data_IF_710629643510
#
_entry.id   IF_710629643510
#
_cell.length_a   1.000
_cell.length_b   1.000
_cell.length_c   1.000
_cell.angle_alpha   90.00
_cell.angle_beta   90.00
_cell.angle_gamma   90.00
#
_symmetry.space_group_name_H-M   'P 1'
#
loop_
_entity.id
_entity.type
_entity.pdbx_description
1 polymer ?
#
# COMPACT_ATOMS: atom_id res chain seq x y z
N UNK A 1 5.73 21.06 2.61
CA UNK A 1 6.06 19.68 2.69
C UNK A 1 4.79 19.17 2.84
N UNK A 2 4.00 18.40 1.73
CA UNK A 2 2.70 17.80 2.09
C UNK A 2 3.06 16.63 2.46
N UNK A 3 1.75 16.24 3.82
CA UNK A 3 2.12 15.24 4.34
C UNK A 3 0.77 14.28 4.06
N UNK A 4 0.41 12.85 3.51
CA UNK A 4 -0.71 12.44 3.14
C UNK A 4 -0.85 10.63 4.24
N UNK A 5 -2.20 10.12 4.15
CA UNK A 5 -1.86 9.10 4.52
C UNK A 5 -2.83 8.53 3.81
N UNK A 6 -2.81 7.32 3.41
CA UNK A 6 -4.05 6.16 2.95
C UNK A 6 -4.36 5.31 3.51
N UNK A 7 -5.59 4.44 2.79
CA UNK A 7 -5.69 2.89 3.31
C UNK A 7 -6.02 2.91 1.90
N UNK A 8 -5.78 1.07 1.96
CA UNK A 8 -6.20 -0.14 1.04
C UNK A 8 -6.78 -0.82 2.01
N UNK A 9 -7.41 -1.78 0.97
CA UNK A 9 -8.21 -3.29 1.58
C UNK A 9 -8.43 -3.90 -0.10
N UNK A 10 -8.44 -5.24 0.21
CA UNK A 10 -8.35 -6.02 -0.45
C UNK A 10 -8.80 -7.67 0.08
N UNK A 11 -9.42 -8.64 -0.59
CA UNK A 11 -10.09 -9.53 -0.32
C UNK A 11 -9.94 -10.60 -1.40
N UNK A 12 -9.52 -11.92 -1.23
CA UNK A 12 -9.59 -12.91 -2.38
C UNK A 12 -9.51 -14.06 -1.69
N UNK A 13 -10.56 -15.08 -2.60
CA UNK A 13 -10.92 -16.31 -2.34
C UNK A 13 -10.18 -16.88 -2.51
N UNK A 14 -10.04 -18.11 -1.18
CA UNK A 14 -9.27 -19.39 -1.04
C UNK A 14 -9.49 -20.25 -2.37
N UNK A 15 -8.82 -21.02 -3.03
CA UNK A 15 -8.70 -22.23 -3.71
C UNK A 15 -8.07 -23.31 -3.84
N UNK A 16 -8.64 -24.71 -3.80
CA UNK A 16 -7.59 -25.82 -4.38
C UNK A 16 -6.76 -25.63 -5.48
N UNK A 17 -5.32 -26.06 -5.24
CA UNK A 17 -4.65 -26.05 -6.23
C UNK A 17 -4.23 -25.03 -6.87
N UNK A 18 -4.45 -23.97 -6.38
CA UNK A 18 -3.62 -22.30 -6.71
C UNK A 18 -2.51 -22.27 -6.07
N UNK A 19 -1.62 -21.57 -6.25
CA UNK A 19 0.05 -21.20 -5.28
C UNK A 19 -0.52 -19.93 -4.49
N UNK A 20 -0.32 -20.01 -3.18
CA UNK A 20 -0.39 -19.11 -2.41
C UNK A 20 0.55 -17.97 -2.47
N UNK A 21 0.15 -16.99 -2.48
CA UNK A 21 0.97 -15.95 -2.10
C UNK A 21 0.49 -14.89 -1.28
N UNK A 22 1.69 -14.40 -0.48
CA UNK A 22 1.10 -13.55 0.51
C UNK A 22 2.19 -12.12 1.20
N UNK A 23 1.75 -11.44 0.80
CA UNK A 23 3.03 -9.95 1.83
C UNK A 23 4.79 -10.12 0.58
N UNK A 24 4.75 -10.53 -0.72
CA UNK A 24 5.86 -11.19 -1.56
C UNK A 24 6.15 -12.06 -1.30
N UNK A 25 5.81 -12.99 -0.80
CA UNK A 25 6.17 -13.90 -0.56
C UNK A 25 5.61 -15.07 -0.88
N UNK A 26 5.83 -16.53 -1.58
CA UNK A 26 5.46 -17.36 -1.93
C UNK A 26 5.36 -18.75 -0.72
N UNK A 27 4.21 -19.16 -0.67
CA UNK A 27 3.83 -20.59 0.11
C UNK A 27 3.68 -21.81 -0.10
N UNK A 28 4.89 -22.59 -0.57
CA UNK A 28 4.34 -23.98 -1.31
C UNK A 28 3.90 -25.21 -0.96
N UNK A 29 4.15 -25.24 0.93
CA UNK A 29 3.48 -25.94 1.71
C UNK A 29 2.03 -25.76 1.48
N UNK A 30 1.38 -25.20 1.14
CA UNK A 30 -0.04 -24.21 1.63
C UNK A 30 -0.62 -24.99 0.46
N UNK A 31 -1.89 -25.89 0.53
CA UNK A 31 -2.79 -26.74 -0.81
C UNK A 31 -3.74 -25.64 -1.36
N UNK A 32 -3.97 -24.77 -0.69
CA UNK A 32 -4.72 -23.85 -0.73
C UNK A 32 -4.20 -22.87 -1.38
N UNK A 33 -4.41 -21.92 -2.80
CA UNK A 33 -3.88 -19.95 -2.73
C UNK A 33 -5.30 -19.08 -3.27
N UNK A 34 -4.65 -18.14 -2.87
CA UNK A 34 -5.34 -16.45 -3.74
C UNK A 34 -5.90 -17.05 -5.05
N UNK A 35 -7.37 -17.01 -5.53
CA UNK A 35 -7.63 -16.67 -7.09
C UNK A 35 -7.70 -15.22 -6.77
N UNK A 36 -6.81 -14.81 -8.50
CA UNK A 36 -6.82 -13.50 -8.36
C UNK A 36 -6.15 -13.31 -9.84
N UNK A 37 -6.70 -12.26 -10.53
CA UNK A 37 -6.29 -11.70 -12.11
C UNK A 37 -4.31 -11.97 -11.94
N UNK A 38 -4.07 -11.40 -11.21
CA UNK A 38 -2.17 -11.81 -10.92
C UNK A 38 -2.20 -12.88 -10.28
N UNK A 39 -0.96 -13.09 -9.10
CA UNK A 39 -0.38 -13.76 -8.17
C UNK A 39 -1.77 -14.04 -7.07
N UNK A 40 -2.80 -13.22 -6.83
CA UNK A 40 -3.76 -13.03 -5.85
C UNK A 40 -2.83 -12.55 -4.14
N UNK A 41 -2.15 -12.00 -4.72
CA UNK A 41 -1.06 -11.43 -3.20
C UNK A 41 -1.79 -10.52 -2.85
N UNK A 42 -3.20 -10.63 -1.99
CA UNK A 42 -4.05 -9.63 -0.98
C UNK A 42 -3.36 -8.47 -0.45
N UNK A 43 -2.02 -8.78 0.43
CA UNK A 43 -1.15 -7.56 0.83
C UNK A 43 -1.00 -6.59 0.06
N UNK A 44 -0.50 -7.81 -0.63
CA UNK A 44 0.66 -6.74 -2.07
C UNK A 44 -0.74 -5.33 -2.67
N UNK A 45 -2.30 -6.31 -3.18
CA UNK A 45 -3.39 -5.36 -3.64
C UNK A 45 -3.43 -4.36 -2.46
N UNK A 46 -4.06 -4.79 -1.03
CA UNK A 46 -3.85 -3.85 -0.51
C UNK A 46 -3.40 -2.71 0.13
N UNK A 47 -1.61 -3.05 0.18
CA UNK A 47 -0.46 -2.11 -0.19
C UNK A 47 -0.41 -0.92 -1.66
N UNK A 48 -0.70 -1.53 -2.60
CA UNK A 48 -1.06 -0.38 -4.01
C UNK A 48 -2.49 0.64 -3.81
N UNK A 49 -3.29 -0.01 -3.01
CA UNK A 49 -4.48 1.03 -3.14
C UNK A 49 -4.26 1.67 -1.89
N UNK A 50 -3.41 1.63 -0.81
CA UNK A 50 -2.89 2.54 -0.06
C UNK A 50 -2.26 3.71 -0.72
N UNK A 51 -0.97 3.56 -1.29
CA UNK A 51 -0.52 4.54 -1.96
C UNK A 51 -0.76 5.01 -2.75
N UNK A 52 -2.02 4.37 -3.70
CA UNK A 52 -2.91 5.12 -4.98
C UNK A 52 -3.41 6.42 -4.54
N UNK A 53 -4.44 5.60 -3.06
CA UNK A 53 -5.38 6.61 -1.90
C UNK A 53 -4.53 7.71 -1.51
N UNK A 54 -3.13 7.72 -0.87
CA UNK A 54 -3.01 8.88 -0.43
C UNK A 54 -2.63 9.60 -1.59
N UNK A 55 -1.74 9.22 -2.44
CA UNK A 55 -1.82 10.40 -3.23
C UNK A 55 -2.95 10.74 -4.64
N UNK A 56 -4.43 10.46 -4.22
CA UNK A 56 -4.99 10.51 -4.87
C UNK A 56 -4.91 10.32 -6.37
N UNK A 57 -4.48 9.17 -6.75
CA UNK A 57 -3.86 8.64 -8.39
C UNK A 57 -5.41 7.28 -8.57
N UNK A 58 -6.32 7.18 -7.74
CA UNK A 58 -7.63 6.30 -7.75
C UNK A 58 -6.85 5.33 -7.11
N UNK A 59 -6.68 3.78 -7.70
CA UNK A 59 -6.95 2.59 -7.45
C UNK A 59 -6.34 1.46 -8.22
N UNK A 60 -6.11 0.40 -7.85
CA UNK A 60 -5.55 -1.18 -8.38
C UNK A 60 -6.22 -0.82 -9.79
N UNK A 61 -7.68 -0.88 -9.71
CA UNK A 61 -8.31 -0.98 -11.18
C UNK A 61 -8.07 -0.26 -11.99
N UNK A 62 -8.03 1.26 -11.78
CA UNK A 62 -7.77 2.00 -12.20
C UNK A 62 -6.56 2.26 -13.33
N UNK A 63 -5.71 1.78 -12.81
CA UNK A 63 -4.14 1.50 -12.83
C UNK A 63 -3.83 0.46 -13.69
N UNK A 64 -4.35 -0.29 -13.25
CA UNK A 64 -3.65 -1.85 -14.10
C UNK A 64 -4.99 -2.07 -14.90
N UNK A 65 -6.00 -1.78 -14.76
CA UNK A 65 -7.37 -2.18 -15.47
C UNK A 65 -7.61 -3.79 -14.79
N UNK A 66 -8.72 -4.52 -15.01
CA UNK A 66 -9.36 -5.20 -14.73
C UNK A 66 -9.16 -7.05 -15.68
N UNK A 67 -8.49 -6.72 -16.96
CA UNK A 67 -8.60 -7.53 -17.86
C UNK A 67 -6.95 -7.84 -18.74
N UNK A 68 -6.50 -6.75 -18.14
CA UNK A 68 -5.00 -6.12 -19.12
C UNK A 68 -3.98 -7.47 -19.13
N UNK A 69 -3.54 -7.81 -20.70
CA UNK A 69 -2.87 -9.14 -20.40
C UNK A 69 -1.35 -8.80 -19.81
N UNK A 70 -0.99 -7.88 -20.01
CA UNK A 70 0.09 -7.29 -18.73
C UNK A 70 0.28 -7.70 -17.93
N UNK A 71 -0.37 -7.80 -16.98
CA UNK A 71 -0.90 -8.10 -15.94
C UNK A 71 -1.55 -9.36 -14.87
N UNK A 72 -1.80 -10.10 -16.37
CA UNK A 72 -1.72 -11.66 -15.84
C UNK A 72 -0.87 -12.36 -15.53
N UNK A 73 -1.26 -13.18 -13.97
CA UNK A 73 -0.26 -13.93 -13.75
C UNK A 73 1.29 -12.82 -13.28
N UNK A 74 1.12 -11.68 -12.64
CA UNK A 74 1.99 -10.62 -12.44
C UNK A 74 2.25 -10.95 -10.85
N UNK A 75 3.45 -10.79 -10.96
CA UNK A 75 3.44 -10.74 -9.21
C UNK A 75 3.01 -9.48 -8.20
N UNK A 76 2.56 -10.01 -7.05
CA UNK A 76 1.94 -8.67 -6.31
C UNK A 76 3.11 -7.47 -6.15
N UNK A 77 4.36 -8.03 -5.82
CA UNK A 77 5.65 -7.40 -5.53
C UNK A 77 5.68 -6.33 -6.58
N UNK A 78 5.99 -6.67 -7.77
CA UNK A 78 5.70 -5.86 -9.35
C UNK A 78 4.53 -5.35 -9.13
N UNK A 79 3.58 -5.63 -8.86
CA UNK A 79 2.76 -4.30 -8.84
C UNK A 79 2.49 -3.08 -7.81
N UNK A 80 3.27 -3.35 -6.58
CA UNK A 80 3.68 -2.99 -5.54
C UNK A 80 4.90 -1.56 -5.99
N UNK A 81 5.97 -2.16 -6.86
CA UNK A 81 6.90 -2.00 -7.41
C UNK A 81 6.28 -0.87 -8.26
N UNK A 82 5.59 -1.42 -9.35
CA UNK A 82 4.85 -0.40 -10.23
C UNK A 82 4.00 1.05 -9.76
N UNK A 83 3.36 0.98 -8.96
CA UNK A 83 2.34 1.80 -7.92
C UNK A 83 3.65 2.93 -6.94
N UNK A 84 4.73 2.27 -6.65
CA UNK A 84 5.72 3.34 -6.23
C UNK A 84 6.55 4.11 -7.30
N UNK A 85 6.84 3.48 -8.00
CA UNK A 85 7.55 4.28 -9.31
C UNK A 85 6.70 5.04 -10.21
N UNK A 86 5.03 4.94 -10.26
CA UNK A 86 3.93 6.00 -10.60
C UNK A 86 4.15 7.37 -9.49
N UNK A 87 4.29 7.14 -8.12
CA UNK A 87 3.54 7.91 -7.43
C UNK A 87 5.41 8.91 -7.03
N UNK A 88 6.49 8.22 -7.20
CA UNK A 88 7.49 9.01 -7.69
C UNK A 88 7.89 9.95 -8.44
N UNK A 89 7.35 9.75 -9.55
CA UNK A 89 7.20 9.91 -10.76
C UNK A 89 6.33 11.75 -10.97
N UNK A 90 5.15 11.59 -9.54
CA UNK A 90 4.42 12.64 -9.07
C UNK A 90 4.75 13.14 -8.35
N UNK A 91 6.33 12.76 -7.95
CA UNK A 91 7.16 13.95 -6.85
C UNK A 91 6.71 13.41 -5.36
N UNK A 92 5.71 12.46 -4.99
CA UNK A 92 5.94 11.80 -3.97
C UNK A 92 6.88 10.54 -3.61
N UNK A 93 7.09 10.39 -2.42
CA UNK A 93 8.05 9.76 -1.22
C UNK A 93 7.26 8.90 -0.32
N UNK A 94 7.49 7.61 -0.25
CA UNK A 94 6.48 6.65 0.92
C UNK A 94 7.66 6.88 2.18
N UNK A 95 6.87 6.97 3.30
CA UNK A 95 7.86 7.17 4.32
C UNK A 95 7.45 5.61 5.58
N UNK A 96 6.23 5.42 5.02
CA UNK A 96 6.09 3.81 5.49
C UNK A 96 4.87 3.44 5.40
N UNK A 97 5.18 2.23 5.26
CA UNK A 97 3.78 1.07 4.98
C UNK A 97 3.54 0.13 6.16
N UNK A 98 2.18 -0.02 6.56
CA UNK A 98 1.93 -1.15 7.66
C UNK A 98 0.63 -1.89 6.97
N UNK A 99 0.72 -2.97 7.00
CA UNK A 99 -0.06 -3.94 6.19
C UNK A 99 -0.53 -5.20 7.22
N UNK A 100 -1.94 -5.32 7.35
CA UNK A 100 -2.71 -6.18 8.15
C UNK A 100 -3.31 -7.60 7.24
N UNK A 101 -2.81 -8.41 7.54
CA UNK A 101 -3.19 -10.23 7.00
C UNK A 101 -4.29 -10.63 7.51
N UNK A 102 -5.58 -11.09 7.24
CA UNK A 102 -6.51 -10.90 8.32
C UNK A 102 -7.22 -12.79 7.36
N UNK A 103 -6.92 -14.00 8.18
CA UNK A 103 -7.10 -14.86 8.13
C UNK A 103 -6.59 -15.95 8.50
N UNK A 104 -6.92 -17.20 8.27
CA UNK A 104 -6.58 -18.49 8.84
C UNK A 104 -5.35 -18.88 8.47
N UNK A 105 -4.98 -18.58 7.06
CA UNK A 105 -3.70 -19.13 6.68
C UNK A 105 -3.37 -18.02 5.33
N UNK A 106 -1.99 -18.07 5.14
CA UNK A 106 -1.20 -18.86 5.53
C UNK A 106 -0.35 -18.36 7.06
N UNK A 107 0.11 -18.69 7.31
CA UNK A 107 0.81 -18.32 8.87
C UNK A 107 1.81 -17.62 8.93
N UNK A 108 1.62 -16.46 9.07
CA UNK A 108 2.94 -15.07 8.90
C UNK A 108 3.95 -15.40 9.71
N UNK A 109 3.26 -15.63 10.74
CA UNK A 109 4.54 -15.55 11.76
C UNK A 109 5.81 -15.86 12.20
N UNK A 110 5.89 -17.44 11.51
CA UNK A 110 7.43 -17.47 11.53
C UNK A 110 7.96 -16.69 9.45
N UNK A 111 7.78 -16.05 9.20
CA UNK A 111 8.10 -15.48 8.08
C UNK A 111 7.71 -14.00 8.20
N UNK A 112 7.61 -13.66 9.14
CA UNK A 112 6.80 -12.21 9.33
C UNK A 112 8.16 -11.06 9.07
N UNK A 113 9.04 -11.51 9.57
CA UNK A 113 10.27 -10.62 8.89
C UNK A 113 11.40 -10.69 7.77
N UNK A 114 10.75 -11.84 7.12
CA UNK A 114 11.18 -12.43 5.67
C UNK A 114 10.01 -10.79 4.76
N UNK A 115 8.64 -11.10 4.65
CA UNK A 115 7.92 -10.63 4.12
C UNK A 115 8.18 -8.57 4.17
N UNK A 116 8.26 -8.51 5.72
CA UNK A 116 9.03 -7.04 6.18
C UNK A 116 10.12 -6.60 5.36
N UNK A 117 10.86 -7.50 4.98
CA UNK A 117 12.17 -7.12 4.07
C UNK A 117 12.20 -7.31 2.94
N UNK A 118 11.16 -7.95 2.66
CA UNK A 118 11.24 -8.06 0.96
C UNK A 118 10.19 -6.95 0.44
N UNK A 119 9.06 -6.53 1.72
CA UNK A 119 8.29 -5.76 0.97
C UNK A 119 9.11 -4.05 0.95
N UNK A 120 10.06 -3.82 1.93
CA UNK A 120 10.36 -2.76 2.05
C UNK A 120 11.95 -2.37 1.55
N UNK A 121 12.22 -3.48 0.58
CA UNK A 121 12.99 -3.62 -0.52
C UNK A 121 12.12 -2.72 -1.91
N UNK A 122 11.13 -3.57 -2.36
CA UNK A 122 9.96 -3.18 -3.50
C UNK A 122 9.56 -1.47 -2.82
N UNK A 123 9.29 -1.43 -2.07
CA UNK A 123 8.68 -0.23 -1.56
C UNK A 123 9.73 1.13 -1.28
N UNK A 124 11.02 0.45 -0.86
CA UNK A 124 11.82 1.76 -0.65
C UNK A 124 11.99 2.49 0.74
N UNK A 125 10.98 2.14 1.75
CA UNK A 125 10.51 2.74 2.89
C UNK A 125 10.72 1.41 3.85
N UNK A 126 10.34 2.00 5.74
CA UNK A 126 9.76 0.87 6.22
C UNK A 126 8.41 -0.06 5.96
N UNK A 127 8.02 -1.28 6.14
CA UNK A 127 7.34 -1.89 5.95
C UNK A 127 6.87 -2.54 6.92
N UNK A 128 5.87 -2.82 8.09
CA UNK A 128 5.23 -3.53 9.27
C UNK A 128 4.10 -4.68 8.49
N UNK A 129 4.21 -5.86 8.80
CA UNK A 129 3.72 -6.64 8.19
C UNK A 129 2.96 -7.50 9.66
N UNK A 130 1.53 -7.66 10.06
CA UNK A 130 0.88 -8.04 10.85
C UNK A 130 -0.19 -9.31 10.25
N UNK A 131 -0.99 -10.19 11.02
CA UNK A 131 -1.61 -11.22 11.32
C UNK A 131 -2.40 -11.30 12.20
N UNK A 132 -4.04 -11.63 11.67
CA UNK A 132 -4.58 -11.97 12.52
C UNK A 132 -5.75 -13.00 12.16
N UNK A 133 -6.22 -13.85 13.48
CA UNK A 133 -7.73 -14.34 12.06
C UNK A 133 -8.67 -13.71 13.11
N UNK A 134 -9.98 -13.79 12.56
CA UNK A 134 -11.40 -13.71 13.09
C UNK A 134 -11.87 -14.14 14.26
N UNK A 135 -11.12 -15.52 14.36
CA UNK A 135 -11.70 -16.67 15.43
C UNK A 135 -13.35 -17.16 15.02
N UNK A 136 -13.27 -18.01 13.89
CA UNK A 136 -14.04 -18.49 12.75
C UNK A 136 -15.43 -17.66 12.56
N UNK A 137 -15.16 -16.51 12.83
CA UNK A 137 -16.51 -15.67 12.07
C UNK A 137 -15.71 -15.20 10.90
N UNK A 138 -17.21 -14.87 10.03
CA UNK A 138 -17.34 -14.59 8.49
C UNK A 138 -16.49 -14.93 7.97
N UNK A 139 -16.77 -14.95 6.33
CA UNK A 139 -15.43 -15.38 5.60
C UNK A 139 -14.49 -16.18 5.87
N UNK A 140 -13.67 -15.23 6.27
CA UNK A 140 -12.10 -15.07 6.61
C UNK A 140 -12.24 -16.26 7.61
N UNK A 141 -13.00 -16.12 8.71
CA UNK A 141 -12.75 -17.15 9.96
C UNK A 141 -13.26 -18.64 9.66
N UNK A 142 -14.35 -18.86 8.44
CA UNK A 142 -14.68 -20.15 8.11
C UNK A 142 -13.66 -20.50 6.75
N UNK A 143 -12.36 -19.84 6.71
CA UNK A 143 -11.55 -20.16 5.40
C UNK A 143 -11.71 -20.32 3.99
N UNK A 144 -12.81 -19.66 3.59
CA UNK A 144 -13.35 -18.98 2.08
C UNK A 144 -12.29 -18.10 1.30
N UNK A 145 -12.15 -17.24 1.93
CA UNK A 145 -11.11 -16.29 1.96
C UNK A 145 -9.99 -15.64 3.00
N UNK A 146 -9.11 -15.12 2.12
CA UNK A 146 -7.92 -14.10 3.14
C UNK A 146 -8.50 -12.54 2.89
N UNK A 147 -8.05 -11.65 3.70
CA UNK A 147 -8.40 -10.04 3.49
C UNK A 147 -6.85 -9.60 3.67
N UNK A 148 -6.99 -7.62 3.23
CA UNK A 148 -5.93 -7.50 3.88
C UNK A 148 -6.42 -6.38 4.39
N UNK A 149 -5.40 -5.59 5.16
CA UNK A 149 -5.80 -3.77 5.41
C UNK A 149 -4.26 -3.47 5.32
N UNK A 150 -4.32 -2.36 4.02
CA UNK A 150 -2.72 -1.10 4.31
C UNK A 150 -3.22 -0.06 4.89
N UNK A 151 -2.17 0.85 5.46
CA UNK A 151 -2.00 1.87 5.63
C UNK A 151 -0.66 2.54 4.96
N UNK A 152 -0.61 3.69 4.57
CA UNK A 152 0.65 4.51 3.85
C UNK A 152 0.59 6.00 3.97
N UNK A 153 1.58 6.22 4.91
CA UNK A 153 2.33 7.45 4.98
C UNK A 153 2.89 7.91 3.63
N UNK A 154 2.83 8.84 2.93
CA UNK A 154 3.58 9.59 2.27
C UNK A 154 3.91 11.09 1.95
N UNK A 155 4.95 11.44 1.71
CA UNK A 155 5.45 13.16 1.62
C UNK A 155 5.43 13.55 0.36
N UNK A 156 5.38 14.47 -0.02
CA UNK A 156 5.96 15.57 -1.37
C UNK A 156 6.72 17.01 -0.65
N UNK A 157 7.46 17.57 -1.36
CA UNK A 157 8.09 18.71 -1.10
C UNK A 157 6.83 19.71 -2.08
N UNK A 158 6.86 20.96 -1.10
CA UNK A 158 5.68 22.07 -1.68
C UNK A 158 6.65 22.10 -3.57
N UNK A 159 6.10 22.06 -4.39
CA UNK A 159 6.75 23.16 -5.53
C UNK A 159 7.23 24.24 -5.30
N UNK A 160 8.02 24.88 -5.62
CA UNK A 160 8.95 26.16 -5.47
C UNK A 160 7.96 26.89 -6.05
N UNK A 161 6.82 26.86 -6.58
CA UNK A 161 5.78 28.39 -7.50
C UNK A 161 4.85 28.29 -6.31
N UNK A 162 4.89 28.03 -5.43
CA UNK A 162 3.61 28.27 -4.56
C UNK A 162 4.04 29.10 -4.15
N UNK A 163 4.42 30.07 -4.53
CA UNK A 163 5.01 31.72 -3.57
C UNK A 163 4.22 32.43 -3.28
N UNK A 164 2.83 31.87 -3.97
CA UNK A 164 1.44 33.27 -3.34
C UNK A 164 1.54 33.33 -2.23
N UNK A 165 1.82 32.58 -1.11
CA UNK A 165 1.88 32.46 0.58
C UNK A 165 2.52 34.12 0.80
N UNK A 166 3.79 33.61 -0.01
CA UNK A 166 4.93 34.66 0.41
C UNK A 166 4.01 36.41 0.13
N UNK A 167 3.44 36.18 -0.80
CA UNK A 167 2.53 37.16 -1.54
C UNK A 167 1.61 38.02 -0.34
N UNK A 168 0.99 37.57 0.13
CA UNK A 168 0.28 37.69 1.08
C UNK A 168 0.90 38.17 2.66
N UNK A 169 1.43 37.87 2.71
CA UNK A 169 2.33 38.02 3.96
C UNK A 169 3.37 39.56 3.92
N UNK A 170 3.52 39.83 2.75
CA UNK A 170 3.99 41.47 2.06
C UNK A 170 2.77 42.26 2.43
N UNK A 171 1.54 41.82 2.17
CA UNK A 171 0.76 43.14 2.05
C UNK A 171 -0.18 43.25 3.23
N UNK A 172 0.11 42.84 4.52
CA UNK A 172 -0.05 43.57 5.65
C UNK A 172 0.49 44.76 5.94
N UNK A 173 -0.77 45.75 5.69
CA UNK A 173 -0.19 46.99 5.97
C UNK A 173 -0.32 47.47 7.70
N UNK A 174 0.27 46.74 8.48
CA UNK A 174 0.80 46.72 9.83
C UNK A 174 2.48 46.87 9.91
N UNK A 175 3.23 47.40 9.69
CA UNK A 175 4.74 47.70 10.46
C UNK A 175 4.09 48.91 11.42
N UNK A 176 4.40 47.64 12.61
CA UNK A 176 4.92 48.53 14.05
C UNK A 176 6.28 49.08 13.84
N UNK A 177 6.44 50.35 13.52
CA UNK A 177 8.00 51.25 13.82
C UNK A 177 7.84 50.77 15.41
N UNK A 178 9.05 50.04 14.92
CA UNK A 178 10.39 49.79 16.72
C UNK A 178 11.22 50.46 16.46
N UNK A 179 11.67 51.51 15.82
CA UNK A 179 12.23 52.53 16.26
C UNK A 179 12.28 53.96 17.17
N UNK A 180 12.42 53.77 18.54
CA UNK A 180 12.36 54.57 18.99
C UNK A 180 12.25 53.97 20.67
N UNK A 181 12.98 53.63 21.13
CA UNK A 181 13.52 54.06 22.80
C UNK A 181 14.87 53.82 23.16
#
# INVERSE_FOLDING_TARGET
>A
MEIRTGIGTDVHQLSAGVPMHVAGLSFPDERVGLVGHSDGDVACHAICDALLSATGLGDIGSVFGTADPQWAGAAGADLVGHVVALIAGKGWTVQNVAVQVIGQRPRMAARRAEAETALAQTVGAPVSVSATTTDHLGFTGRGEGVAAVASALVTRGLKSEDNSLIRYLWWWPGHLDISSK
#
